data_IF_430670076757
#
_entry.id   IF_430670076757
#
_cell.length_a   1.000
_cell.length_b   1.000
_cell.length_c   1.000
_cell.angle_alpha   90.00
_cell.angle_beta   90.00
_cell.angle_gamma   90.00
#
_symmetry.space_group_name_H-M   'P 1'
#
loop_
_entity.id
_entity.type
_entity.pdbx_description
1 polymer ?
#
# COMPACT_ATOMS: atom_id res chain seq x y z
N UNK A 1 31.59 26.22 -61.48
CA UNK A 1 31.53 27.08 -60.10
C UNK A 1 31.43 26.44 -58.62
N UNK A 2 32.84 26.44 -58.12
CA UNK A 2 32.46 26.69 -56.63
C UNK A 2 31.50 25.58 -55.60
N UNK A 3 32.27 25.05 -54.47
CA UNK A 3 32.07 24.46 -53.44
C UNK A 3 32.09 25.65 -52.17
N UNK A 4 31.17 25.26 -50.93
CA UNK A 4 31.41 24.28 -50.14
C UNK A 4 30.30 24.01 -49.27
N UNK A 5 30.49 23.05 -48.31
CA UNK A 5 29.75 23.21 -46.84
C UNK A 5 28.34 23.20 -45.93
N UNK A 6 28.21 21.65 -45.64
CA UNK A 6 26.83 22.09 -44.17
C UNK A 6 26.82 21.19 -44.17
N UNK A 7 27.66 19.98 -43.28
CA UNK A 7 27.39 19.95 -41.67
C UNK A 7 26.92 19.22 -41.37
N UNK A 8 27.27 17.34 -40.88
CA UNK A 8 26.29 16.42 -40.30
C UNK A 8 26.03 17.01 -38.90
N UNK A 9 24.92 16.74 -38.60
CA UNK A 9 25.03 16.24 -36.98
C UNK A 9 25.20 15.09 -36.95
N UNK A 10 26.01 14.18 -36.56
CA UNK A 10 26.04 13.05 -35.85
C UNK A 10 24.74 13.51 -34.80
N UNK A 11 23.21 12.36 -35.00
CA UNK A 11 22.76 12.57 -33.75
C UNK A 11 23.14 10.89 -33.19
N UNK A 12 23.59 11.15 -31.99
CA UNK A 12 23.73 9.75 -31.51
C UNK A 12 23.43 8.75 -31.03
N UNK A 13 23.59 7.09 -30.57
CA UNK A 13 22.87 6.23 -30.24
C UNK A 13 21.39 6.41 -28.92
N UNK A 14 21.30 6.97 -29.10
CA UNK A 14 20.25 7.44 -28.39
C UNK A 14 18.71 6.90 -28.30
N UNK A 15 18.13 6.47 -29.96
CA UNK A 15 16.57 6.15 -30.28
C UNK A 15 16.46 5.52 -30.59
N UNK A 16 16.58 4.16 -29.63
CA UNK A 16 16.07 2.40 -29.57
C UNK A 16 14.87 2.48 -29.12
N UNK A 17 14.03 3.22 -30.29
CA UNK A 17 12.68 2.42 -30.69
C UNK A 17 12.08 1.83 -29.42
N UNK A 18 11.83 1.28 -28.48
CA UNK A 18 10.58 0.53 -27.97
C UNK A 18 9.41 0.52 -28.51
N UNK A 19 9.98 -0.17 -29.67
CA UNK A 19 8.35 -0.46 -30.34
C UNK A 19 7.47 -1.34 -29.29
N UNK A 20 6.36 -0.76 -28.65
CA UNK A 20 5.26 -1.46 -27.92
C UNK A 20 4.31 -1.87 -28.83
N UNK A 21 4.52 -3.42 -29.00
CA UNK A 21 3.78 -4.25 -29.33
C UNK A 21 2.70 -4.48 -28.68
N UNK A 22 1.65 -3.87 -28.68
CA UNK A 22 0.25 -3.90 -27.94
C UNK A 22 0.07 -5.07 -28.23
N UNK A 23 0.26 -6.15 -28.03
CA UNK A 23 -0.97 -7.20 -28.02
C UNK A 23 -2.21 -7.44 -27.60
N UNK A 24 -3.14 -6.62 -28.50
CA UNK A 24 -4.13 -6.85 -28.84
C UNK A 24 -4.72 -7.14 -27.45
N UNK A 25 -5.41 -6.02 -26.69
CA UNK A 25 -6.76 -6.69 -25.00
C UNK A 25 -7.26 -7.45 -25.67
N UNK A 26 -8.01 -7.42 -26.91
CA UNK A 26 -9.17 -8.09 -27.22
C UNK A 26 -8.95 -9.71 -27.30
N UNK A 27 -7.12 -10.17 -27.85
CA UNK A 27 -7.05 -11.04 -27.63
C UNK A 27 -6.76 -11.56 -26.33
N UNK A 28 -6.29 -11.41 -25.32
CA UNK A 28 -6.65 -12.15 -23.90
C UNK A 28 -8.18 -11.88 -23.21
N UNK A 29 -8.93 -11.36 -23.73
CA UNK A 29 -10.78 -10.90 -23.20
C UNK A 29 -10.64 -12.79 -24.04
N UNK A 30 -10.57 -12.42 -25.35
CA UNK A 30 -11.24 -13.75 -26.23
C UNK A 30 -10.43 -15.29 -25.76
N UNK A 31 -9.43 -15.06 -25.09
CA UNK A 31 -8.81 -16.63 -24.38
C UNK A 31 -9.31 -16.92 -23.54
N UNK A 32 -9.43 -15.37 -22.52
CA UNK A 32 -10.36 -15.78 -21.33
C UNK A 32 -11.60 -16.28 -21.23
N UNK A 33 -12.50 -15.87 -22.06
CA UNK A 33 -13.98 -16.19 -22.40
C UNK A 33 -13.75 -18.11 -22.84
N UNK A 34 -12.78 -18.19 -24.00
CA UNK A 34 -12.83 -19.70 -24.45
C UNK A 34 -12.37 -20.52 -23.12
N UNK A 35 -11.79 -20.33 -22.27
CA UNK A 35 -11.64 -20.71 -21.40
C UNK A 35 -12.84 -21.25 -20.09
N UNK A 36 -13.35 -19.56 -20.22
CA UNK A 36 -14.86 -20.27 -19.07
C UNK A 36 -15.97 -20.85 -19.74
N UNK A 37 -15.93 -20.75 -21.26
CA UNK A 37 -16.76 -21.36 -21.94
C UNK A 37 -16.66 -22.88 -21.92
N UNK A 38 -15.58 -23.28 -21.56
CA UNK A 38 -14.73 -24.70 -21.44
C UNK A 38 -14.51 -25.21 -20.07
N UNK A 39 -15.00 -24.19 -19.46
CA UNK A 39 -15.11 -24.65 -18.07
C UNK A 39 -16.67 -24.39 -17.29
N UNK A 40 -17.35 -24.80 -18.30
CA UNK A 40 -18.98 -25.01 -18.06
C UNK A 40 -19.45 -26.32 -17.84
N UNK A 41 -18.41 -27.53 -17.63
CA UNK A 41 -18.21 -28.44 -17.48
C UNK A 41 -18.45 -27.69 -15.91
N UNK A 42 -19.77 -28.46 -15.36
CA UNK A 42 -20.45 -28.09 -14.03
C UNK A 42 -19.69 -28.67 -12.62
N UNK A 43 -18.82 -27.66 -11.99
CA UNK A 43 -18.46 -27.71 -10.83
C UNK A 43 -19.29 -29.00 -9.74
N UNK A 44 -19.08 -30.08 -10.11
CA UNK A 44 -19.33 -30.88 -8.81
C UNK A 44 -19.66 -30.77 -7.61
N UNK A 45 -20.99 -30.39 -7.20
CA UNK A 45 -21.56 -29.90 -6.04
C UNK A 45 -20.57 -30.39 -4.96
N UNK A 46 -19.51 -29.27 -4.57
CA UNK A 46 -18.58 -29.48 -3.19
C UNK A 46 -19.12 -29.69 -1.95
N UNK A 47 -19.23 -30.98 -1.69
CA UNK A 47 -19.58 -31.64 -0.69
C UNK A 47 -18.93 -31.35 0.87
N UNK A 48 -19.13 -30.53 1.52
CA UNK A 48 -18.20 -30.12 2.62
C UNK A 48 -17.51 -31.21 3.56
N UNK A 49 -16.24 -30.89 3.16
CA UNK A 49 -15.38 -32.00 3.77
C UNK A 49 -15.41 -32.30 5.46
N UNK A 50 -16.15 -33.58 5.49
CA UNK A 50 -16.39 -33.61 7.36
C UNK A 50 -14.89 -33.89 7.69
N UNK A 51 -14.20 -33.31 7.42
CA UNK A 51 -12.89 -33.32 8.37
C UNK A 51 -13.48 -32.04 9.37
N UNK A 52 -13.24 -32.56 11.26
CA UNK A 52 -13.23 -31.65 12.09
C UNK A 52 -12.62 -31.11 12.09
N UNK A 53 -13.11 -29.68 12.03
CA UNK A 53 -11.90 -28.28 12.50
C UNK A 53 -11.49 -28.92 13.46
N UNK A 54 -10.06 -29.30 13.51
CA UNK A 54 -9.13 -28.96 14.55
C UNK A 54 -9.05 -28.16 15.33
N UNK A 55 -9.86 -27.93 16.10
CA UNK A 55 -10.25 -26.88 17.25
C UNK A 55 -8.86 -27.33 17.88
N UNK A 56 -7.40 -26.43 17.34
CA UNK A 56 -6.09 -26.80 17.85
C UNK A 56 -5.15 -26.17 16.77
N UNK A 57 -5.58 -25.41 15.75
CA UNK A 57 -4.95 -24.32 15.48
C UNK A 57 -4.37 -23.60 16.72
N UNK A 58 -3.43 -23.94 17.40
CA UNK A 58 -2.67 -23.04 18.14
C UNK A 58 -2.34 -21.61 18.40
N UNK A 59 -3.69 -20.97 19.05
CA UNK A 59 -3.58 -19.86 19.33
C UNK A 59 -2.16 -19.20 18.82
N UNK A 60 -1.89 -18.66 17.75
CA UNK A 60 0.02 -18.45 17.62
C UNK A 60 0.18 -17.33 18.88
N UNK A 61 1.37 -17.41 19.62
CA UNK A 61 1.08 -16.16 20.57
C UNK A 61 1.04 -14.53 20.22
N UNK A 62 0.32 -13.99 20.88
CA UNK A 62 -0.78 -12.66 20.65
C UNK A 62 0.72 -11.73 20.52
N UNK A 63 1.48 -12.02 19.39
CA UNK A 63 1.93 -11.15 18.82
C UNK A 63 2.09 -10.02 17.80
N UNK A 64 1.43 -9.04 17.89
CA UNK A 64 1.24 -8.27 17.28
C UNK A 64 1.80 -7.72 15.98
N UNK A 65 1.34 -8.53 14.65
CA UNK A 65 1.84 -8.39 13.38
C UNK A 65 1.40 -6.77 12.61
N UNK A 66 2.90 -6.78 12.02
CA UNK A 66 1.96 -5.70 10.89
C UNK A 66 1.29 -5.25 10.98
N UNK A 67 0.48 -6.33 9.74
CA UNK A 67 -0.38 -6.74 9.36
C UNK A 67 -1.87 -6.34 10.36
N UNK A 68 -1.52 -6.70 11.67
CA UNK A 68 -2.84 -6.33 12.72
C UNK A 68 -2.95 -5.01 13.01
N UNK A 69 -2.03 -4.17 12.72
CA UNK A 69 -1.90 -3.21 13.00
C UNK A 69 -2.53 -2.09 11.85
N UNK A 70 -2.14 -2.71 10.52
CA UNK A 70 -2.08 -1.91 9.07
C UNK A 70 -3.88 -2.29 9.16
N UNK A 71 -4.45 -3.10 9.63
CA UNK A 71 -5.66 -3.84 9.16
C UNK A 71 -6.56 -2.83 10.21
N UNK A 72 -6.04 -2.34 11.59
CA UNK A 72 -6.55 -2.03 12.73
C UNK A 72 -6.86 -0.11 12.06
N UNK A 73 -5.50 0.31 11.49
CA UNK A 73 -5.38 1.58 11.41
C UNK A 73 -6.87 1.91 9.98
N UNK A 74 -7.07 0.84 9.19
CA UNK A 74 -7.52 0.95 8.13
C UNK A 74 -9.70 0.68 8.02
N UNK A 75 -9.54 0.10 9.52
CA UNK A 75 -10.97 -0.07 10.05
C UNK A 75 -11.48 1.25 9.50
N UNK A 76 -13.13 1.07 9.52
CA UNK A 76 -14.48 2.27 9.52
C UNK A 76 -13.89 3.35 8.43
N UNK A 77 -12.73 3.11 7.34
CA UNK A 77 -12.39 4.13 6.66
C UNK A 77 -11.69 5.35 6.57
N UNK A 78 -10.90 4.55 8.03
CA UNK A 78 -9.71 5.73 8.64
C UNK A 78 -8.10 5.45 7.77
N UNK A 79 -8.00 6.54 7.58
CA UNK A 79 -6.41 7.12 6.72
C UNK A 79 -5.42 7.23 7.69
N UNK A 80 -6.06 7.83 8.73
CA UNK A 80 -4.64 8.42 9.85
C UNK A 80 -5.10 9.03 11.04
N UNK A 81 -4.52 9.27 11.82
CA UNK A 81 -4.84 9.37 13.36
C UNK A 81 -4.89 11.07 13.16
N UNK A 82 -5.64 11.75 14.01
CA UNK A 82 -5.78 13.12 13.89
C UNK A 82 -4.13 14.04 14.43
N UNK A 83 -3.45 14.78 13.93
CA UNK A 83 -2.22 15.56 14.19
C UNK A 83 -1.27 15.55 15.08
N UNK A 84 -2.48 15.97 16.38
CA UNK A 84 -1.94 15.89 17.79
C UNK A 84 -1.56 14.92 18.44
N UNK A 85 -2.31 13.46 17.59
CA UNK A 85 -1.53 12.25 17.99
C UNK A 85 -0.79 11.54 17.14
N UNK A 86 -0.57 12.04 16.12
CA UNK A 86 0.05 10.94 15.46
C UNK A 86 1.70 12.07 15.65
N UNK A 87 1.83 13.01 15.76
CA UNK A 87 2.72 13.59 16.49
C UNK A 87 3.25 12.96 17.70
N UNK A 88 2.69 12.45 18.58
CA UNK A 88 2.78 12.14 19.93
C UNK A 88 3.67 10.27 19.65
N UNK A 89 2.77 9.25 18.46
CA UNK A 89 3.33 8.65 17.99
C UNK A 89 4.56 8.49 17.19
N UNK A 90 4.61 9.52 16.39
CA UNK A 90 5.77 9.97 15.91
C UNK A 90 7.21 10.14 17.04
N UNK A 91 6.86 10.56 17.43
CA UNK A 91 7.79 11.33 18.57
C UNK A 91 8.10 9.81 19.56
N UNK A 92 7.18 8.35 19.81
CA UNK A 92 7.55 7.21 20.09
C UNK A 92 8.51 6.49 19.45
N UNK A 93 9.12 6.86 18.15
CA UNK A 93 9.77 5.83 17.06
C UNK A 93 11.44 6.30 17.42
N UNK A 94 12.07 5.18 17.98
CA UNK A 94 13.80 5.60 18.32
C UNK A 94 14.58 5.16 16.56
N UNK A 95 15.01 6.23 16.45
CA UNK A 95 16.49 6.00 15.14
C UNK A 95 15.88 6.24 14.21
N UNK A 96 15.40 7.37 14.30
CA UNK A 96 14.60 7.80 12.97
C UNK A 96 15.46 8.20 11.51
N UNK A 97 15.30 7.68 10.65
CA UNK A 97 15.79 7.98 9.31
C UNK A 97 15.75 9.13 9.23
N UNK A 98 16.75 10.01 8.62
CA UNK A 98 17.07 11.08 8.09
C UNK A 98 15.65 11.00 6.36
N UNK A 99 15.31 10.12 6.19
CA UNK A 99 14.86 9.90 5.00
C UNK A 99 13.07 9.35 5.30
N UNK A 100 13.17 9.40 6.60
CA UNK A 100 11.28 9.49 7.37
C UNK A 100 10.65 10.34 6.86
N UNK A 101 8.94 9.88 6.26
CA UNK A 101 8.37 11.28 6.00
C UNK A 101 7.71 12.05 7.43
N UNK A 102 8.07 13.25 7.32
CA UNK A 102 7.67 14.39 8.47
C UNK A 102 6.18 13.76 8.87
N UNK A 103 5.60 14.01 10.18
CA UNK A 103 4.25 14.60 10.31
C UNK A 103 4.16 15.57 10.53
N UNK A 104 3.21 16.24 8.75
CA UNK A 104 2.66 17.59 9.18
C UNK A 104 2.57 18.54 10.17
N UNK A 105 3.11 19.17 10.54
CA UNK A 105 3.72 19.84 11.80
C UNK A 105 2.60 20.88 12.21
N UNK A 106 1.77 21.60 10.72
CA UNK A 106 0.62 22.23 10.73
C UNK A 106 -0.48 21.97 10.59
N UNK A 107 -1.66 22.52 11.21
CA UNK A 107 -3.23 22.40 10.35
C UNK A 107 -3.48 22.25 8.78
N UNK A 108 -2.78 23.75 8.46
CA UNK A 108 -2.64 23.69 7.03
C UNK A 108 -1.91 22.54 6.09
N UNK A 109 -0.88 22.24 6.40
CA UNK A 109 0.25 21.51 5.97
C UNK A 109 -0.64 20.28 5.61
N UNK A 110 -1.21 19.98 7.00
CA UNK A 110 -2.04 18.73 7.14
C UNK A 110 -3.41 19.11 5.92
N UNK A 111 -4.01 19.53 5.89
CA UNK A 111 -5.30 19.95 4.72
C UNK A 111 -4.75 19.65 3.92
N UNK A 112 -3.69 20.06 3.37
CA UNK A 112 -2.74 20.87 2.24
C UNK A 112 -2.06 18.83 1.37
N UNK A 113 -1.88 18.08 2.45
CA UNK A 113 -1.70 16.96 1.72
C UNK A 113 -2.93 15.81 1.24
N UNK A 114 -2.87 15.12 0.48
CA UNK A 114 -3.73 14.27 -0.17
C UNK A 114 -4.23 13.30 1.10
N UNK A 115 -4.95 12.31 1.41
CA UNK A 115 -5.51 11.48 1.54
C UNK A 115 -4.45 10.12 1.65
N UNK A 116 -4.87 9.88 0.32
CA UNK A 116 -3.65 8.70 0.03
C UNK A 116 -2.77 9.17 0.29
N UNK A 117 -1.60 10.59 0.90
CA UNK A 117 -0.41 10.17 1.20
C UNK A 117 -0.27 10.52 2.51
N UNK A 118 -1.00 11.00 3.06
CA UNK A 118 -0.99 10.92 4.47
C UNK A 118 -1.27 9.35 5.31
N UNK A 119 -1.86 8.07 4.54
CA UNK A 119 -1.98 6.88 4.37
C UNK A 119 -0.42 6.20 4.46
N UNK A 120 -0.30 6.91 3.38
CA UNK A 120 1.47 6.05 2.64
C UNK A 120 2.36 6.25 4.02
N UNK A 121 2.16 8.17 4.71
CA UNK A 121 3.42 8.18 5.33
C UNK A 121 2.97 7.44 6.86
N UNK A 122 1.51 7.21 7.04
CA UNK A 122 1.11 6.74 8.62
C UNK A 122 2.11 4.77 8.02
N UNK A 123 1.59 4.48 7.12
CA UNK A 123 2.54 2.88 7.17
C UNK A 123 3.67 2.64 6.82
N UNK A 124 4.46 3.55 6.63
CA UNK A 124 5.64 4.11 6.91
C UNK A 124 6.27 3.84 8.17
N UNK A 125 5.90 4.84 8.89
CA UNK A 125 5.76 4.59 10.90
C UNK A 125 5.41 3.66 11.16
N UNK A 126 4.46 2.95 10.79
CA UNK A 126 4.66 1.65 11.58
C UNK A 126 4.77 0.81 10.98
N UNK A 127 5.46 0.68 10.14
CA UNK A 127 6.72 -0.42 9.54
C UNK A 127 7.90 -0.08 10.42
N UNK A 128 8.35 1.28 10.40
CA UNK A 128 9.75 1.28 11.17
C UNK A 128 9.54 0.93 12.17
N UNK A 129 8.06 1.20 13.07
CA UNK A 129 7.93 0.95 14.17
C UNK A 129 7.90 -0.59 14.81
N UNK A 130 7.82 -1.51 13.76
CA UNK A 130 8.13 -3.31 13.46
C UNK A 130 9.31 -3.31 13.47
N UNK A 131 10.11 -2.64 12.59
CA UNK A 131 11.49 -2.95 12.38
C UNK A 131 12.29 -2.47 13.89
N UNK A 132 11.86 -1.49 14.72
CA UNK A 132 12.90 -0.98 16.09
C UNK A 132 11.54 -2.11 16.84
N UNK A 133 10.57 -2.78 17.22
CA UNK A 133 10.15 -4.14 18.06
C UNK A 133 9.35 -2.68 19.17
N UNK A 134 8.78 -1.83 18.88
CA UNK A 134 7.96 -0.69 19.41
C UNK A 134 6.73 -0.61 19.17
N UNK A 135 6.49 -1.69 17.88
CA UNK A 135 4.71 -2.25 17.15
C UNK A 135 3.81 -2.07 18.47
N UNK A 136 4.42 -3.10 19.51
CA UNK A 136 2.94 -3.29 20.80
C UNK A 136 2.42 -2.20 21.35
N UNK A 137 2.93 -1.15 21.43
CA UNK A 137 3.12 0.27 22.19
C UNK A 137 2.27 0.83 21.19
N UNK A 138 2.54 1.30 20.25
CA UNK A 138 1.80 2.12 18.81
C UNK A 138 0.00 1.29 18.94
N UNK A 139 0.42 -0.17 18.83
CA UNK A 139 -0.59 -0.39 18.48
C UNK A 139 -1.88 -0.40 19.68
N UNK A 140 -1.33 -0.52 21.26
CA UNK A 140 -2.43 -0.13 21.83
C UNK A 140 -2.60 1.17 22.08
N UNK A 141 -2.01 2.21 21.69
CA UNK A 141 -2.69 3.47 21.70
C UNK A 141 -3.37 3.92 20.63
N UNK A 142 -3.13 3.47 19.42
CA UNK A 142 -3.98 3.21 18.14
C UNK A 142 -5.53 2.73 18.68
N UNK A 143 -5.20 1.64 19.29
CA UNK A 143 -6.88 0.98 19.59
C UNK A 143 -7.68 1.28 20.65
N UNK A 144 -6.61 2.30 21.21
CA UNK A 144 -7.25 3.10 22.63
C UNK A 144 -7.86 4.69 21.66
N UNK A 145 -7.45 4.63 21.03
CA UNK A 145 -8.16 6.04 19.88
C UNK A 145 -9.68 6.12 19.80
N UNK A 146 -10.31 6.93 20.09
CA UNK A 146 -11.96 6.98 19.81
C UNK A 146 -11.95 7.72 18.32
N UNK A 147 -12.75 7.29 17.38
CA UNK A 147 -13.23 7.50 15.94
C UNK A 147 -13.26 9.08 15.98
N UNK A 148 -13.54 10.14 16.56
CA UNK A 148 -13.48 11.90 16.78
C UNK A 148 -12.19 11.71 16.58
N UNK A 149 -10.76 11.21 16.66
CA UNK A 149 -9.54 11.01 16.54
C UNK A 149 -8.91 10.79 15.70
N UNK A 150 -9.78 10.04 14.42
CA UNK A 150 -9.18 9.38 12.98
C UNK A 150 -9.75 10.75 11.85
N UNK A 151 -8.71 10.89 11.20
CA UNK A 151 -9.88 11.22 9.46
C UNK A 151 -9.59 10.41 9.00
N UNK A 152 -11.03 10.40 8.25
CA UNK A 152 -11.71 9.66 7.31
C UNK A 152 -11.28 9.65 5.73
N UNK A 153 -11.30 8.98 4.60
CA UNK A 153 -11.27 9.12 3.14
C UNK A 153 -12.60 9.75 3.32
N UNK A 154 -12.47 11.06 2.15
CA UNK A 154 -13.22 11.64 2.18
C UNK A 154 -13.82 13.34 2.74
N UNK A 155 -13.29 13.44 3.88
CA UNK A 155 -13.31 14.56 4.52
C UNK A 155 -11.95 15.43 4.47
#
# INVERSE_FOLDING_TARGET
MSKPTGGQPRLSDADRALEVVEKNTDTSWAMFQAITDAQERGFEKTRPTGLDAQRGAREAPAIVTLDDVLVEVRRNNRVCPMPTVWVRIHALLPNKPPHMPGVPATRDEWSRTPSLQKRAHLREHIAWAAAQGVLPQIHEVLRALPETKWHHMGE
#
